data_IF_788113145667
#
_entry.id   IF_788113145667
#
_cell.length_a   1.000
_cell.length_b   1.000
_cell.length_c   1.000
_cell.angle_alpha   90.00
_cell.angle_beta   90.00
_cell.angle_gamma   90.00
#
_symmetry.space_group_name_H-M   'P 1'
#
loop_
_entity.id
_entity.type
_entity.pdbx_description
1 polymer ?
#
# COMPACT_ATOMS: atom_id res chain seq x y z
N UNK A 1 -4.17 -13.05 -19.86
CA UNK A 1 -3.80 -13.61 -18.52
C UNK A 1 -2.43 -12.97 -18.06
N UNK A 2 -1.57 -14.24 -18.38
CA UNK A 2 0.03 -14.10 -18.10
C UNK A 2 0.69 -13.09 -18.76
N UNK A 3 0.38 -12.56 -19.77
CA UNK A 3 1.17 -11.14 -19.82
C UNK A 3 1.05 -10.35 -18.93
N UNK A 4 -0.48 -9.99 -18.94
CA UNK A 4 -0.78 -8.90 -17.67
C UNK A 4 0.17 -8.98 -16.63
N UNK A 5 0.14 -10.03 -15.76
CA UNK A 5 0.67 -10.22 -14.36
C UNK A 5 1.90 -10.07 -14.50
N UNK A 6 3.00 -10.06 -15.74
CA UNK A 6 4.40 -10.05 -15.88
C UNK A 6 4.81 -8.43 -16.11
N UNK A 7 3.39 -7.82 -17.03
CA UNK A 7 3.43 -6.66 -17.25
C UNK A 7 3.64 -5.84 -15.39
N UNK A 8 2.77 -6.20 -14.88
CA UNK A 8 1.84 -6.07 -13.56
C UNK A 8 2.82 -6.23 -12.60
N UNK A 9 3.73 -7.26 -12.53
CA UNK A 9 5.10 -7.60 -11.72
C UNK A 9 6.12 -6.71 -12.24
N UNK A 10 5.92 -6.36 -13.38
CA UNK A 10 7.76 -5.84 -13.71
C UNK A 10 7.37 -4.08 -13.17
N UNK A 11 6.22 -3.80 -13.31
CA UNK A 11 5.78 -1.94 -13.17
C UNK A 11 6.09 -1.73 -11.76
N UNK A 12 5.09 -2.88 -10.64
CA UNK A 12 5.17 -2.79 -9.28
C UNK A 12 6.59 -2.81 -8.49
N UNK A 13 7.39 -3.49 -9.32
CA UNK A 13 9.19 -3.28 -9.28
C UNK A 13 9.68 -2.28 -9.30
N UNK A 14 9.43 -1.44 -10.15
CA UNK A 14 10.12 -0.25 -10.67
C UNK A 14 9.64 1.34 -9.74
N UNK A 15 8.12 1.03 -9.43
CA UNK A 15 7.39 1.58 -8.50
C UNK A 15 8.11 1.39 -6.87
N UNK A 16 8.17 0.21 -6.58
CA UNK A 16 8.50 -0.03 -4.99
C UNK A 16 9.95 1.19 -4.58
N UNK A 17 11.03 1.33 -5.09
CA UNK A 17 11.54 2.72 -4.64
C UNK A 17 11.24 3.86 -4.80
N UNK A 18 9.96 4.08 -5.63
CA UNK A 18 9.32 5.20 -5.54
C UNK A 18 8.64 5.69 -4.68
N UNK A 19 7.72 4.58 -4.13
CA UNK A 19 6.97 4.43 -3.20
C UNK A 19 7.73 4.30 -1.46
N UNK A 20 8.81 3.66 -1.42
CA UNK A 20 9.99 3.84 -0.93
C UNK A 20 9.94 5.73 -0.23
N UNK A 21 11.01 6.13 -1.23
CA UNK A 21 11.21 7.47 -0.99
C UNK A 21 9.76 8.49 -0.67
N UNK A 22 8.57 8.36 -1.05
CA UNK A 22 7.44 9.14 -0.97
C UNK A 22 6.76 8.56 0.02
N UNK A 23 6.71 7.35 1.30
CA UNK A 23 6.79 6.99 2.30
C UNK A 23 7.42 7.67 3.54
N UNK A 24 8.84 7.59 3.29
CA UNK A 24 9.69 8.43 4.12
C UNK A 24 9.81 10.15 3.56
N UNK A 25 8.88 10.61 2.67
CA UNK A 25 9.20 12.13 2.67
C UNK A 25 7.78 12.70 3.23
N UNK A 26 6.78 12.00 2.86
CA UNK A 26 5.14 11.79 3.09
C UNK A 26 4.54 11.78 4.07
N UNK A 27 4.95 10.89 4.74
CA UNK A 27 4.23 10.28 5.49
C UNK A 27 3.65 8.84 4.75
N UNK A 28 3.56 7.47 5.26
CA UNK A 28 3.41 6.03 4.99
C UNK A 28 1.56 5.78 4.41
N UNK A 29 1.14 6.42 5.58
CA UNK A 29 -0.64 6.38 6.14
C UNK A 29 -1.16 7.01 4.90
N UNK A 30 -1.17 7.88 4.52
CA UNK A 30 -1.58 8.55 3.42
C UNK A 30 -1.83 8.02 1.80
N UNK A 31 -1.02 7.10 1.56
CA UNK A 31 -0.46 6.33 0.88
C UNK A 31 -1.07 4.91 0.82
N UNK A 32 -1.32 4.81 2.09
CA UNK A 32 -1.80 3.22 2.65
C UNK A 32 -3.28 3.75 2.12
N UNK A 33 -3.69 4.11 2.43
CA UNK A 33 -5.41 4.95 2.32
C UNK A 33 -5.71 5.23 0.94
N UNK A 34 -4.78 5.71 0.01
CA UNK A 34 -5.21 5.33 -1.15
C UNK A 34 -5.00 4.57 -2.33
N UNK A 35 -4.21 3.38 -1.89
CA UNK A 35 -3.98 2.21 -2.08
C UNK A 35 -5.39 1.56 -1.90
N UNK A 36 -5.89 1.44 -0.92
CA UNK A 36 -6.87 0.74 -0.61
C UNK A 36 -8.26 1.25 -0.72
N UNK A 37 -8.15 3.00 -1.53
CA UNK A 37 -9.22 3.18 -1.67
C UNK A 37 -9.16 2.68 -3.45
N UNK A 38 -7.95 3.14 -3.95
CA UNK A 38 -7.69 2.30 -5.52
C UNK A 38 -8.29 1.37 -5.60
N UNK A 39 -7.65 0.04 -4.82
CA UNK A 39 -8.14 -1.09 -4.84
C UNK A 39 -9.89 -1.58 -4.91
N UNK A 40 -10.11 -0.83 -3.97
CA UNK A 40 -12.18 -0.57 -3.84
C UNK A 40 -12.43 -0.13 -4.91
N UNK A 41 -12.04 0.91 -4.95
CA UNK A 41 -12.64 1.68 -7.11
C UNK A 41 -12.36 0.47 -8.25
N UNK A 42 -11.56 -0.16 -7.77
CA UNK A 42 -10.86 -1.28 -9.17
C UNK A 42 -12.16 -2.18 -9.21
N UNK A 43 -11.90 -3.40 -7.75
CA UNK A 43 -12.39 -4.19 -8.21
C UNK A 43 -14.45 -3.72 -7.99
N UNK A 44 -14.66 -2.66 -7.44
CA UNK A 44 -16.45 -1.67 -7.61
C UNK A 44 -16.47 -1.55 -9.26
N UNK A 45 -15.42 -1.40 -10.09
CA UNK A 45 -15.75 -0.78 -11.79
C UNK A 45 -15.66 -2.34 -12.08
N UNK A 46 -14.75 -3.52 -11.70
CA UNK A 46 -14.66 -4.89 -12.67
C UNK A 46 -15.81 -5.69 -12.14
N UNK A 47 -16.41 -5.23 -10.98
CA UNK A 47 -18.18 -5.92 -10.56
C UNK A 47 -19.22 -5.12 -11.65
N UNK A 48 -18.78 -4.34 -12.17
CA UNK A 48 -19.98 -3.74 -12.88
C UNK A 48 -19.52 -3.62 -15.01
N UNK A 49 -18.35 -3.88 -14.99
CA UNK A 49 -18.12 -3.86 -16.29
C UNK A 49 -16.43 -4.86 -16.24
N UNK A 50 -16.43 -5.90 -17.24
CA UNK A 50 -15.67 -6.59 -17.47
C UNK A 50 -14.97 -5.96 -18.76
N UNK A 51 -14.91 -5.34 -19.32
CA UNK A 51 -13.79 -4.58 -20.06
C UNK A 51 -13.29 -3.87 -19.59
N UNK A 52 -13.27 -3.18 -18.51
CA UNK A 52 -12.37 -2.17 -17.93
C UNK A 52 -11.11 -2.87 -17.29
N UNK A 53 -10.74 -4.13 -17.92
CA UNK A 53 -9.55 -4.96 -17.44
C UNK A 53 -7.84 -4.28 -17.62
N UNK A 54 -8.40 -3.37 -18.64
CA UNK A 54 -6.86 -2.57 -19.53
C UNK A 54 -6.41 -1.99 -17.98
N UNK A 55 -7.33 -0.93 -17.55
CA UNK A 55 -7.13 0.26 -16.98
C UNK A 55 -6.39 -0.17 -15.04
N UNK A 56 -6.03 -1.47 -14.99
CA UNK A 56 -6.32 -2.12 -13.79
C UNK A 56 -4.26 -2.52 -13.39
N UNK A 57 -3.79 -2.53 -14.59
CA UNK A 57 -2.50 -2.96 -14.93
C UNK A 57 -1.59 -1.63 -13.79
N UNK A 58 -2.32 -0.41 -14.13
CA UNK A 58 -1.61 0.47 -13.22
C UNK A 58 -1.88 0.56 -11.94
N UNK A 59 -3.23 0.36 -11.28
CA UNK A 59 -4.02 0.54 -10.34
C UNK A 59 -3.62 -0.75 -9.43
N UNK A 60 -3.61 -2.14 -10.03
CA UNK A 60 -3.00 -2.83 -9.22
C UNK A 60 -1.23 -3.21 -8.95
N UNK A 61 -0.60 -2.70 -9.65
CA UNK A 61 0.84 -2.15 -9.59
C UNK A 61 0.76 -1.51 -8.86
N UNK A 62 0.03 -0.11 -8.67
CA UNK A 62 0.64 1.23 -7.55
C UNK A 62 0.29 0.45 -6.48
N UNK A 63 -1.15 0.11 -6.26
CA UNK A 63 -1.01 -0.87 -4.75
C UNK A 63 -0.47 -2.03 -4.13
N UNK A 64 -0.08 -2.82 -5.37
CA UNK A 64 0.65 -3.85 -4.79
C UNK A 64 1.78 -3.37 -4.22
N UNK A 65 3.09 -2.57 -5.03
CA UNK A 65 3.91 -1.25 -4.63
C UNK A 65 3.61 -1.14 -3.17
N UNK A 66 2.77 0.01 -3.25
CA UNK A 66 2.79 0.46 -1.67
C UNK A 66 2.43 -0.22 -0.55
N UNK A 67 1.63 -1.47 -0.66
CA UNK A 67 1.15 -2.44 0.02
C UNK A 67 2.18 -3.16 0.80
N UNK A 68 2.57 -4.22 -0.18
CA UNK A 68 3.96 -4.70 -0.07
C UNK A 68 4.86 -4.10 0.17
N UNK A 69 5.50 -3.08 0.06
CA UNK A 69 6.06 -2.38 0.69
C UNK A 69 6.29 -2.20 2.16
N UNK A 70 4.80 -1.81 2.52
CA UNK A 70 4.27 -1.83 3.93
C UNK A 70 4.37 -3.01 4.68
N UNK A 71 3.95 -3.59 4.10
CA UNK A 71 3.72 -5.05 5.20
C UNK A 71 4.27 -5.73 5.01
N UNK A 72 5.06 -6.46 3.87
CA UNK A 72 6.17 -6.91 3.87
C UNK A 72 7.83 -6.31 4.96
N UNK A 73 7.91 -5.23 4.23
CA UNK A 73 9.03 -4.68 5.10
C UNK A 73 9.45 -3.76 5.65
N UNK A 74 8.40 -2.68 5.88
CA UNK A 74 8.09 -1.35 6.95
C UNK A 74 7.48 -1.64 8.09
N UNK A 75 6.28 -2.19 8.06
CA UNK A 75 6.12 -2.41 9.53
C UNK A 75 6.22 -3.42 10.36
N UNK A 76 7.65 -4.62 9.74
CA UNK A 76 7.45 -5.22 10.91
C UNK A 76 8.39 -4.79 11.29
N UNK A 77 9.65 -3.84 10.56
CA UNK A 77 11.25 -3.39 10.95
C UNK A 77 11.19 -2.22 11.85
N UNK A 78 9.89 -1.48 11.92
CA UNK A 78 9.58 -0.30 12.51
C UNK A 78 9.46 -0.87 14.35
N UNK A 79 8.25 -2.06 14.30
CA UNK A 79 7.66 -2.50 15.14
C UNK A 79 8.90 -3.54 16.50
N UNK A 80 9.74 -4.21 15.55
CA UNK A 80 10.70 -5.52 16.22
C UNK A 80 12.55 -4.83 16.59
N UNK A 81 12.87 -5.21 17.65
CA UNK A 81 14.18 -4.94 17.96
C UNK A 81 14.80 -5.11 17.07
N UNK A 82 16.10 -4.87 16.89
CA UNK A 82 17.03 -5.14 15.36
C UNK A 82 17.54 -6.34 15.62
N UNK A 83 18.02 -7.11 16.65
CA UNK A 83 18.17 -8.84 16.81
C UNK A 83 16.73 -9.84 16.52
N UNK A 84 15.65 -9.33 16.59
CA UNK A 84 14.23 -9.81 16.26
C UNK A 84 13.55 -9.60 14.49
N UNK A 85 14.05 -8.81 13.78
CA UNK A 85 13.75 -8.56 12.61
C UNK A 85 13.48 -9.31 11.65
N UNK A 86 14.64 -10.48 11.62
CA UNK A 86 14.04 -11.63 10.57
C UNK A 86 13.11 -12.47 11.03
N UNK A 87 12.97 -12.56 12.28
CA UNK A 87 11.66 -13.33 12.49
C UNK A 87 10.00 -12.81 12.66
N UNK A 88 10.36 -11.92 12.36
CA UNK A 88 9.30 -10.57 12.43
C UNK A 88 9.09 -10.30 10.78
N UNK A 89 10.09 -10.46 9.91
CA UNK A 89 9.43 -10.31 8.25
C UNK A 89 8.95 -11.99 8.04
N UNK A 90 9.11 -12.56 8.30
CA UNK A 90 8.65 -13.80 8.10
C UNK A 90 7.03 -14.30 8.55
N UNK A 91 6.60 -12.99 9.56
CA UNK A 91 5.49 -13.12 10.16
C UNK A 91 4.62 -12.23 8.98
N UNK A 92 5.42 -11.23 8.08
CA UNK A 92 4.90 -10.29 7.29
C UNK A 92 4.43 -11.38 5.54
N UNK A 93 5.03 -12.39 5.77
CA UNK A 93 4.65 -13.17 4.42
C UNK A 93 3.39 -14.48 4.84
N UNK A 94 3.09 -14.63 5.97
CA UNK A 94 2.25 -15.14 6.45
C UNK A 94 0.71 -14.89 6.06
N UNK A 95 0.14 -13.92 5.80
CA UNK A 95 -1.04 -13.41 5.01
C UNK A 95 -1.10 -14.06 3.63
N UNK A 96 -0.17 -14.13 2.61
CA UNK A 96 0.31 -14.83 1.44
C UNK A 96 -0.03 -15.79 1.06
N UNK A 97 0.47 -16.47 2.20
CA UNK A 97 0.47 -18.49 2.29
C UNK A 97 -1.05 -18.69 2.77
N UNK A 98 -1.69 -17.52 3.62
CA UNK A 98 -3.15 -17.88 3.86
C UNK A 98 -3.87 -17.73 3.08
N UNK A 99 -3.73 -16.43 1.69
CA UNK A 99 -4.14 -16.05 0.50
C UNK A 99 -4.13 -17.52 -0.52
N UNK A 100 -3.12 -18.18 -0.38
CA UNK A 100 -3.30 -19.36 -1.26
C UNK A 100 -3.76 -20.81 -0.42
N UNK A 101 -3.68 -20.66 0.69
CA UNK A 101 -4.26 -21.85 1.31
C UNK A 101 -5.77 -21.80 1.35
N UNK A 102 -6.77 -20.35 1.22
CA UNK A 102 -7.83 -20.36 0.71
C UNK A 102 -8.68 -21.06 0.08
N UNK A 103 -7.81 -20.54 -1.29
CA UNK A 103 -7.65 -21.49 -2.83
C UNK A 103 -8.17 -22.87 -2.69
N UNK A 104 -7.54 -23.13 -1.88
CA UNK A 104 -7.67 -25.21 -2.00
C UNK A 104 -9.07 -25.28 -1.00
N UNK A 105 -8.85 -24.67 -0.04
CA UNK A 105 -9.77 -24.75 1.26
C UNK A 105 -11.85 -24.77 0.68
N UNK A 106 -11.57 -23.56 -0.59
CA UNK A 106 -12.68 -22.68 -1.09
C UNK A 106 -12.89 -24.04 -1.35
N UNK A 107 -11.95 -24.62 -2.89
CA UNK A 107 -12.33 -25.87 -3.59
C UNK A 107 -12.82 -27.27 -3.09
N UNK A 108 -11.27 -27.55 -1.76
CA UNK A 108 -12.39 -28.47 -1.18
C UNK A 108 -13.58 -28.79 -0.62
N UNK A 109 -14.29 -27.47 -0.26
CA UNK A 109 -15.37 -27.60 -0.07
C UNK A 109 -16.39 -27.67 -1.28
N UNK A 110 -15.86 -27.46 -2.22
CA UNK A 110 -16.97 -27.78 -3.46
C UNK A 110 -17.65 -26.55 -3.85
N UNK A 111 -17.19 -25.26 -3.46
CA UNK A 111 -17.67 -23.99 -3.32
C UNK A 111 -16.72 -23.24 -4.83
N UNK A 112 -17.36 -23.42 -5.78
CA UNK A 112 -17.28 -22.22 -7.23
C UNK A 112 -17.70 -21.26 -7.16
N UNK A 113 -16.71 -20.07 -6.91
CA UNK A 113 -17.21 -18.94 -6.73
C UNK A 113 -16.96 -18.41 -8.15
N UNK A 114 -17.55 -17.73 -9.44
CA UNK A 114 -17.10 -16.95 -10.33
C UNK A 114 -16.61 -15.81 -9.56
N UNK A 115 -15.43 -15.34 -10.51
CA UNK A 115 -14.85 -14.04 -9.77
C UNK A 115 -15.84 -12.54 -9.49
N UNK A 116 -16.34 -12.31 -10.72
CA UNK A 116 -17.60 -11.12 -10.38
C UNK A 116 -18.59 -11.20 -9.14
N UNK A 117 -18.64 -12.84 -8.46
CA UNK A 117 -19.90 -12.58 -7.02
C UNK A 117 -18.72 -12.20 -5.84
N UNK A 118 -17.11 -12.20 -6.47
CA UNK A 118 -16.39 -12.36 -5.15
C UNK A 118 -16.41 -10.42 -5.01
N UNK A 119 -16.10 -9.67 -6.17
CA UNK A 119 -15.44 -8.55 -6.35
C UNK A 119 -15.92 -7.33 -5.72
N UNK A 120 -17.90 -7.67 -5.23
CA UNK A 120 -18.16 -6.67 -4.35
C UNK A 120 -17.97 -6.48 -3.28
N UNK A 121 -17.59 -7.47 -2.59
CA UNK A 121 -17.21 -8.07 -1.48
C UNK A 121 -15.85 -7.74 -1.44
N UNK A 122 -14.73 -7.92 -2.25
CA UNK A 122 -13.58 -7.46 -1.77
C UNK A 122 -13.59 -5.71 -1.79
N UNK A 123 -14.44 -5.51 -2.62
CA UNK A 123 -14.29 -4.25 -2.93
C UNK A 123 -14.55 -3.09 -1.48
N UNK A 124 -16.05 -3.52 -0.55
CA UNK A 124 -16.19 -2.94 0.06
C UNK A 124 -15.76 -3.72 1.72
N UNK A 125 -14.94 -4.33 1.49
CA UNK A 125 -13.53 -4.65 2.01
C UNK A 125 -12.34 -3.88 2.10
N UNK A 126 -12.19 -3.45 1.05
CA UNK A 126 -10.89 -2.51 0.54
C UNK A 126 -11.37 -1.04 1.17
N UNK A 127 -12.46 -0.69 0.98
CA UNK A 127 -12.86 0.44 1.78
C UNK A 127 -13.12 0.52 3.00
N UNK A 128 -13.70 -0.36 3.50
CA UNK A 128 -13.24 -0.49 4.75
C UNK A 128 -11.73 -0.81 5.36
N UNK A 129 -11.08 -1.38 5.12
CA UNK A 129 -9.46 -1.22 5.52
C UNK A 129 -9.17 0.20 4.98
N UNK A 130 -9.57 1.35 4.21
CA UNK A 130 -9.30 2.39 3.69
C UNK A 130 -9.59 3.21 4.93
N UNK A 131 -10.85 2.89 5.66
CA UNK A 131 -11.59 3.89 6.24
C UNK A 131 -10.71 3.97 8.08
N UNK A 132 -10.52 2.41 8.26
CA UNK A 132 -9.58 1.46 9.54
C UNK A 132 -7.85 2.96 9.04
N UNK A 133 -7.74 2.99 8.28
CA UNK A 133 -6.13 3.80 8.01
C UNK A 133 -6.21 4.64 8.35
N UNK A 134 -7.46 5.65 7.75
CA UNK A 134 -7.57 7.14 8.15
C UNK A 134 -7.93 7.18 10.20
N UNK A 135 -8.09 5.97 10.91
CA UNK A 135 -8.77 6.20 11.96
C UNK A 135 -7.09 6.12 12.48
N UNK A 136 -6.37 5.30 11.83
CA UNK A 136 -4.94 5.01 12.42
C UNK A 136 -3.86 5.84 12.70
N UNK A 137 -2.99 6.17 13.74
CA UNK A 137 -2.07 7.03 13.77
C UNK A 137 -1.01 7.23 12.55
N UNK A 138 -0.23 7.66 12.34
CA UNK A 138 0.84 7.64 11.42
C UNK A 138 1.86 6.83 12.31
N UNK A 139 2.69 6.15 11.62
CA UNK A 139 3.10 5.06 11.56
C UNK A 139 5.00 5.54 11.27
N UNK A 140 5.32 6.56 10.59
CA UNK A 140 6.25 7.30 11.21
C UNK A 140 6.51 8.15 12.21
N UNK A 141 7.80 8.17 13.38
CA UNK A 141 7.95 8.53 14.46
C UNK A 141 8.11 10.17 14.28
N UNK A 142 6.84 10.48 15.49
CA UNK A 142 6.22 12.14 15.11
C UNK A 142 7.75 12.91 15.00
N UNK A 143 8.74 12.87 15.81
CA UNK A 143 9.61 13.41 15.82
C UNK A 143 10.65 13.80 14.92
N UNK A 144 10.79 12.77 13.96
CA UNK A 144 11.38 13.09 12.50
C UNK A 144 10.71 13.62 11.06
N UNK A 145 9.37 13.86 11.66
CA UNK A 145 8.43 14.65 11.03
C UNK A 145 8.57 16.42 11.72
N UNK A 146 8.45 16.58 13.14
CA UNK A 146 8.63 17.62 13.79
C UNK A 146 10.14 18.13 13.08
N UNK A 147 10.97 17.75 13.19
CA UNK A 147 12.45 17.77 13.15
C UNK A 147 12.44 18.51 11.59
N UNK A 148 11.99 18.11 10.68
CA UNK A 148 12.02 18.00 9.17
C UNK A 148 11.31 19.83 8.73
N UNK A 149 10.15 20.07 9.91
CA UNK A 149 9.55 21.00 9.81
C UNK A 149 9.80 22.24 10.52
N UNK A 150 10.61 21.93 11.69
CA UNK A 150 11.48 22.79 11.87
C UNK A 150 12.92 23.48 10.78
N UNK A 151 13.23 22.34 10.15
CA UNK A 151 14.59 22.41 9.18
C UNK A 151 13.89 23.39 8.20
N UNK A 152 12.69 23.46 7.42
CA UNK A 152 11.81 24.24 6.97
C UNK A 152 11.18 25.12 6.89
N UNK A 153 10.96 25.43 7.71
CA UNK A 153 10.76 26.56 9.26
C UNK A 153 12.01 27.52 8.74
N UNK A 154 13.34 26.95 9.51
CA UNK A 154 14.60 27.91 9.62
C UNK A 154 15.01 28.27 8.02
N UNK A 155 14.80 27.63 7.27
CA UNK A 155 15.13 27.58 5.43
C UNK A 155 14.65 29.03 5.23
N UNK A 156 13.00 28.31 5.08
CA UNK A 156 12.20 29.99 4.90
C UNK A 156 12.58 31.50 5.37
N UNK A 157 12.93 30.88 7.07
CA UNK A 157 13.41 32.76 7.77
C UNK A 157 14.51 33.00 6.91
N UNK A 158 15.56 32.52 6.81
CA UNK A 158 16.53 32.80 6.48
C UNK A 158 16.76 33.18 4.82
N UNK A 159 15.73 32.65 3.86
CA UNK A 159 15.22 33.50 2.48
C UNK A 159 14.97 34.33 2.65
N UNK A 160 13.66 34.69 3.65
CA UNK A 160 12.88 36.01 3.70
C UNK A 160 13.78 37.08 4.00
N UNK A 161 15.02 36.72 5.21
CA UNK A 161 16.55 37.55 5.86
C UNK A 161 16.72 38.25 4.56
N UNK A 162 17.23 37.30 3.93
CA UNK A 162 18.08 37.47 2.72
C UNK A 162 17.70 38.08 1.54
N UNK A 163 15.95 37.83 1.29
CA UNK A 163 14.85 39.27 0.70
C UNK A 163 15.08 40.67 1.29
N UNK A 164 15.16 40.76 2.37
CA UNK A 164 14.72 41.65 3.04
C UNK A 164 15.85 42.78 3.43
N UNK A 165 17.21 41.63 3.09
CA UNK A 165 18.54 42.58 3.55
C UNK A 165 18.85 43.02 2.19
N UNK A 166 18.42 42.75 1.09
CA UNK A 166 18.57 43.27 -0.11
C UNK A 166 17.65 44.33 -0.69
#
# INVERSE_FOLDING_TARGET
>A
MALQRVVSMCLSLVLFPIMGLLFDRYGRRRFLVMAYTILGLEYALISVDEGAIVLYVVSESMAWSVLSLFFIYVVWSDISPPELRAPFYSLGLVPVFIGRISEYIVSALGLVFTRYQIYPIVSALMFVMAALFMLMPETLPQSHIERRRMVEYIRKAKRLRERRGA
#
